data_IF_957281854006
#
_entry.id   IF_957281854006
#
_cell.length_a   1.000
_cell.length_b   1.000
_cell.length_c   1.000
_cell.angle_alpha   90.00
_cell.angle_beta   90.00
_cell.angle_gamma   90.00
#
_symmetry.space_group_name_H-M   'P 1'
#
loop_
_entity.id
_entity.type
_entity.pdbx_description
1 polymer ?
#
# COMPACT_ATOMS: atom_id res chain seq x y z
N UNK A 1 -8.87 -26.61 3.08
CA UNK A 1 -8.53 -26.14 3.05
C UNK A 1 -8.09 -25.65 3.66
N UNK A 2 -8.52 -25.99 3.70
CA UNK A 2 -7.80 -25.84 4.19
C UNK A 2 -7.63 -25.04 4.34
N UNK A 3 -7.76 -25.35 4.18
CA UNK A 3 -7.66 -24.69 4.92
C UNK A 3 -6.72 -24.23 5.66
N UNK A 4 -6.52 -23.00 5.24
CA UNK A 4 -5.65 -22.52 5.07
C UNK A 4 -5.56 -22.36 6.74
N UNK A 5 -4.44 -22.05 7.03
CA UNK A 5 -4.02 -22.08 8.14
C UNK A 5 -4.15 -21.00 8.79
N UNK A 6 -4.80 -21.48 10.12
CA UNK A 6 -5.09 -19.80 10.74
C UNK A 6 -4.34 -18.87 10.64
N UNK A 7 -2.97 -19.19 10.90
CA UNK A 7 -2.02 -18.12 10.85
C UNK A 7 -2.11 -17.16 9.46
N UNK A 8 -2.41 -17.61 8.32
CA UNK A 8 -1.98 -17.38 7.70
C UNK A 8 -2.73 -16.17 6.79
N UNK A 9 -2.50 -14.80 6.75
CA UNK A 9 -2.95 -13.39 6.21
C UNK A 9 -3.76 -13.51 5.25
N UNK A 10 -4.41 -13.09 4.54
CA UNK A 10 -5.07 -12.66 3.24
C UNK A 10 -4.54 -11.44 2.98
N UNK A 11 -4.11 -11.23 1.67
CA UNK A 11 -3.25 -10.03 0.54
C UNK A 11 -4.31 -10.00 0.07
N UNK A 12 -4.75 -8.56 -0.03
CA UNK A 12 -6.14 -8.31 -0.96
C UNK A 12 -5.50 -7.09 -1.55
N UNK A 13 -5.79 -7.17 -2.68
CA UNK A 13 -5.30 -5.83 -3.48
C UNK A 13 -6.71 -5.32 -3.81
N UNK A 14 -6.23 -3.78 -4.41
CA UNK A 14 -7.48 -2.62 -4.55
C UNK A 14 -6.70 -2.25 -5.84
N UNK A 15 -6.86 -2.52 -6.77
CA UNK A 15 -6.59 -1.82 -8.39
C UNK A 15 -7.04 -1.01 -8.98
N UNK A 16 -7.04 0.01 -9.94
CA UNK A 16 -7.60 0.76 -10.35
C UNK A 16 -7.24 2.07 -10.29
N UNK A 17 -7.83 3.19 -11.58
CA UNK A 17 -7.72 4.55 -11.53
C UNK A 17 -7.93 5.27 -10.01
N UNK A 18 -7.23 6.26 -9.55
CA UNK A 18 -7.84 6.76 -8.77
C UNK A 18 -8.96 7.30 -8.31
N UNK A 19 -9.53 7.80 -9.67
CA UNK A 19 -10.89 8.29 -9.73
C UNK A 19 -12.11 7.42 -9.69
N UNK A 20 -11.88 6.19 -9.10
CA UNK A 20 -13.19 5.23 -9.34
C UNK A 20 -13.33 4.62 -8.17
N UNK A 21 -13.00 5.67 -7.08
CA UNK A 21 -13.48 5.58 -5.69
C UNK A 21 -12.59 4.15 -4.90
N UNK A 22 -11.36 4.23 -4.76
CA UNK A 22 -11.00 3.53 -4.46
C UNK A 22 -10.37 3.41 -2.60
N UNK A 23 -10.35 5.05 -2.41
CA UNK A 23 -10.02 5.62 -1.47
C UNK A 23 -11.80 5.51 -0.16
N UNK A 24 -12.90 5.42 -1.01
CA UNK A 24 -14.06 5.63 -0.52
C UNK A 24 -14.09 3.89 0.17
N UNK A 25 -13.64 3.18 -0.91
CA UNK A 25 -13.92 1.84 -0.97
C UNK A 25 -12.95 1.13 0.60
N UNK A 26 -11.67 1.57 0.84
CA UNK A 26 -10.70 1.42 1.41
C UNK A 26 -11.01 1.52 2.81
N UNK A 27 -12.08 3.34 3.25
CA UNK A 27 -12.53 3.57 4.06
C UNK A 27 -13.65 2.82 4.44
N UNK A 28 -14.48 2.14 3.86
CA UNK A 28 -15.27 1.63 4.38
C UNK A 28 -14.85 0.42 4.71
N UNK A 29 -13.90 -0.70 4.29
CA UNK A 29 -13.28 -1.41 4.49
C UNK A 29 -12.65 -1.65 5.87
N UNK A 30 -11.96 -0.10 5.97
CA UNK A 30 -11.43 0.86 7.44
C UNK A 30 -12.54 0.18 8.52
N UNK A 31 -13.54 0.81 8.04
CA UNK A 31 -14.61 0.82 8.89
C UNK A 31 -15.21 -0.29 9.28
N UNK A 32 -15.30 -1.16 8.96
CA UNK A 32 -16.20 -2.20 8.65
C UNK A 32 -15.54 -3.80 9.10
N UNK A 33 -14.04 -3.60 9.15
CA UNK A 33 -13.28 -4.49 9.32
C UNK A 33 -11.80 -4.02 10.07
N UNK A 34 -12.00 -3.48 11.10
CA UNK A 34 -10.95 -2.59 11.95
C UNK A 34 -9.61 -3.49 11.85
N UNK A 35 -9.93 -4.69 12.06
CA UNK A 35 -8.40 -5.61 12.17
C UNK A 35 -7.70 -5.70 10.73
N UNK A 36 -7.96 -5.19 9.82
CA UNK A 36 -7.40 -5.02 8.30
C UNK A 36 -6.28 -4.21 8.07
N UNK A 37 -4.94 -4.71 8.30
CA UNK A 37 -4.13 -3.19 7.76
C UNK A 37 -4.07 -2.77 6.69
N UNK A 38 -4.05 -1.82 6.20
CA UNK A 38 -4.59 -0.85 4.79
C UNK A 38 -2.54 -0.18 4.68
N UNK A 39 -1.92 -1.11 3.40
CA UNK A 39 -0.93 -0.06 3.69
C UNK A 39 -1.25 0.89 2.97
N UNK A 40 0.06 1.65 2.91
CA UNK A 40 0.38 3.08 2.96
C UNK A 40 1.50 3.52 1.84
N UNK A 41 1.78 3.69 0.99
CA UNK A 41 1.93 3.10 -0.52
C UNK A 41 2.78 4.67 -0.64
N UNK A 42 4.38 4.67 -1.30
CA UNK A 42 5.51 5.50 -1.30
C UNK A 42 5.26 6.03 -2.85
N UNK A 43 5.53 7.50 -2.76
CA UNK A 43 5.65 8.23 -4.09
C UNK A 43 6.41 9.01 -4.11
N UNK A 44 7.00 9.63 -5.17
CA UNK A 44 7.91 10.51 -5.54
C UNK A 44 6.79 11.64 -5.92
N UNK A 45 5.72 11.50 -6.11
CA UNK A 45 4.78 12.64 -6.22
C UNK A 45 4.72 13.98 -4.78
N UNK A 46 4.67 15.31 -4.90
CA UNK A 46 4.37 16.23 -4.13
C UNK A 46 3.54 16.15 -3.45
N UNK A 47 3.32 16.35 -2.02
CA UNK A 47 1.80 16.17 -1.43
C UNK A 47 1.02 17.22 -2.20
N UNK A 48 -0.33 17.01 -2.39
CA UNK A 48 -1.54 17.69 -2.83
C UNK A 48 -1.86 18.10 -1.10
N UNK A 49 -2.92 19.76 -1.66
CA UNK A 49 -3.29 19.60 -0.38
C UNK A 49 -4.38 19.28 0.35
N UNK A 50 -4.36 18.92 1.73
CA UNK A 50 -4.94 18.06 2.48
C UNK A 50 -4.41 16.36 2.58
N UNK A 51 -2.96 16.25 2.08
CA UNK A 51 -2.83 14.94 2.33
C UNK A 51 -1.74 15.37 3.37
N UNK A 52 -1.46 14.25 4.13
CA UNK A 52 -0.71 13.85 5.30
C UNK A 52 0.74 12.90 4.80
N UNK A 53 1.46 13.02 5.35
CA UNK A 53 2.75 12.05 4.62
C UNK A 53 2.57 10.93 5.91
N UNK A 54 2.69 9.71 5.47
CA UNK A 54 2.71 8.78 6.19
C UNK A 54 1.10 8.69 6.36
N UNK A 55 -0.35 9.19 6.37
CA UNK A 55 -1.59 8.75 6.42
C UNK A 55 -1.93 8.50 4.51
N UNK A 56 -1.74 9.30 3.74
CA UNK A 56 -2.54 9.14 2.83
C UNK A 56 -1.29 8.44 1.81
N UNK A 57 0.01 8.64 1.98
CA UNK A 57 1.51 8.45 0.82
C UNK A 57 2.36 8.39 1.81
N UNK A 58 3.66 8.19 1.68
CA UNK A 58 5.03 8.03 2.10
C UNK A 58 5.10 8.76 1.04
N UNK A 59 5.87 10.22 1.11
CA UNK A 59 6.33 10.88 0.13
C UNK A 59 7.81 11.11 0.02
N UNK A 60 7.90 10.90 -0.73
CA UNK A 60 10.12 10.12 -1.17
C UNK A 60 10.48 10.88 -2.16
N UNK A 61 11.64 11.08 -1.72
CA UNK A 61 12.70 11.99 -3.39
C UNK A 61 12.65 10.64 -3.82
N UNK A 62 12.91 11.26 -5.61
CA UNK A 62 13.48 10.04 -6.45
C UNK A 62 14.83 9.32 -5.89
N UNK A 63 15.58 9.70 -5.52
CA UNK A 63 16.47 9.12 -4.77
C UNK A 63 16.52 8.06 -3.82
N UNK A 64 15.32 8.42 -2.93
CA UNK A 64 15.06 7.58 -1.79
C UNK A 64 13.87 5.72 -2.73
N UNK A 65 13.74 6.79 -3.43
CA UNK A 65 12.92 5.32 -4.41
C UNK A 65 13.41 4.32 -4.98
N UNK A 66 14.09 4.92 -5.61
CA UNK A 66 15.39 3.96 -6.33
C UNK A 66 16.37 3.22 -5.52
N UNK A 67 16.60 3.69 -4.03
CA UNK A 67 17.17 2.75 -3.23
C UNK A 67 16.17 1.76 -2.78
N UNK A 68 14.99 2.42 -2.62
CA UNK A 68 13.91 1.16 -2.21
C UNK A 68 13.99 0.24 -3.44
N UNK A 69 14.27 0.13 -4.46
CA UNK A 69 14.11 -0.61 -5.72
C UNK A 69 15.31 -1.33 -5.45
N UNK A 70 16.90 -0.78 -5.34
CA UNK A 70 17.86 -1.41 -5.01
C UNK A 70 17.88 -2.24 -3.90
N UNK A 71 17.37 -2.01 -3.00
CA UNK A 71 17.51 -3.15 -1.76
C UNK A 71 15.73 -3.89 -1.84
N UNK A 72 15.39 -4.07 -3.05
CA UNK A 72 14.43 -5.31 -2.74
C UNK A 72 12.91 -4.95 -2.00
N UNK A 73 12.82 -3.31 -1.64
CA UNK A 73 12.14 -2.75 -0.68
C UNK A 73 11.06 -2.45 -0.85
N UNK A 74 10.41 -2.65 -2.28
CA UNK A 74 8.70 -2.29 -3.24
C UNK A 74 8.45 -3.98 -3.24
N UNK A 75 7.22 -4.39 -2.79
CA UNK A 75 6.21 -5.34 -3.38
C UNK A 75 6.02 -5.18 -4.99
N UNK A 76 5.78 -4.02 -5.46
CA UNK A 76 5.53 -3.71 -6.69
C UNK A 76 5.51 -2.29 -6.93
N UNK A 77 5.75 -1.97 -8.00
CA UNK A 77 6.05 -0.23 -8.27
C UNK A 77 5.75 -0.08 -9.64
N UNK A 78 5.37 1.14 -9.75
CA UNK A 78 4.64 1.56 -11.29
C UNK A 78 4.86 3.26 -11.68
N UNK A 79 5.57 3.67 -12.73
CA UNK A 79 5.30 5.18 -13.14
C UNK A 79 3.76 5.44 -13.73
N UNK A 80 2.96 6.72 -13.35
CA UNK A 80 1.83 6.66 -13.10
C UNK A 80 1.59 8.14 -13.57
N UNK A 81 1.37 8.75 -14.84
CA UNK A 81 1.07 10.01 -15.55
C UNK A 81 2.09 10.47 -16.28
N UNK A 82 3.50 9.19 -16.75
CA UNK A 82 4.80 9.48 -17.20
C UNK A 82 5.66 10.58 -16.23
N UNK A 83 5.21 10.54 -15.10
CA UNK A 83 6.23 10.97 -14.26
C UNK A 83 6.20 11.08 -12.48
N UNK A 84 5.09 10.68 -11.65
CA UNK A 84 4.98 9.96 -10.70
C UNK A 84 5.61 8.94 -10.42
N UNK A 85 6.07 8.10 -9.59
CA UNK A 85 6.27 6.35 -9.37
C UNK A 85 5.70 6.13 -7.89
N UNK A 86 5.19 5.07 -7.86
CA UNK A 86 3.80 4.72 -6.83
C UNK A 86 4.64 3.06 -6.55
N UNK A 87 4.50 3.12 -5.25
CA UNK A 87 4.82 1.37 -5.04
C UNK A 87 4.43 1.33 -3.80
N UNK A 88 4.85 -0.10 -3.31
CA UNK A 88 4.03 -1.13 -2.26
C UNK A 88 5.81 -1.32 -0.77
N UNK A 89 5.38 -0.46 0.01
CA UNK A 89 6.62 -0.96 0.71
C UNK A 89 6.56 -2.55 1.05
N UNK A 90 7.51 -3.40 0.88
CA UNK A 90 7.41 -4.82 1.15
C UNK A 90 7.24 -4.96 2.58
N UNK A 91 8.57 -4.52 3.19
CA UNK A 91 8.63 -5.00 4.79
C UNK A 91 7.45 -4.52 5.80
N UNK A 92 6.96 -3.71 6.04
CA UNK A 92 5.49 -3.91 6.51
C UNK A 92 4.50 -4.62 6.12
N UNK A 93 4.24 -4.67 4.45
CA UNK A 93 3.09 -6.21 4.41
C UNK A 93 3.79 -7.28 4.80
N UNK A 94 4.74 -7.87 4.37
CA UNK A 94 5.17 -9.23 5.28
C UNK A 94 5.08 -9.03 6.98
N UNK A 95 5.70 -7.90 7.00
CA UNK A 95 5.27 -7.87 9.01
C UNK A 95 4.21 -7.80 9.04
N UNK A 96 2.70 -7.51 8.96
CA UNK A 96 1.44 -7.97 8.74
C UNK A 96 1.22 -9.00 8.74
N UNK A 97 1.57 -9.70 7.76
CA UNK A 97 0.84 -10.96 6.93
C UNK A 97 1.53 -12.03 8.01
N UNK A 98 2.88 -11.81 8.68
CA UNK A 98 3.59 -13.00 9.30
C UNK A 98 2.82 -12.45 10.29
N UNK A 99 2.58 -11.66 11.19
CA UNK A 99 1.72 -11.85 12.38
C UNK A 99 0.02 -12.28 12.69
N UNK A 100 0.39 -12.59 11.06
CA UNK A 100 -1.39 -13.39 11.00
C UNK A 100 -2.82 -11.54 10.56
N UNK A 101 -2.24 -10.79 10.21
CA UNK A 101 -3.23 -9.33 10.12
C UNK A 101 -3.47 -9.54 8.56
N UNK A 102 -4.73 -9.18 8.46
CA UNK A 102 -4.96 -9.44 6.91
C UNK A 102 -4.67 -7.75 6.52
N UNK A 103 -3.87 -7.90 5.22
CA UNK A 103 -3.55 -6.19 4.44
C UNK A 103 -4.20 -6.13 3.36
N UNK A 104 -4.61 -4.98 3.26
CA UNK A 104 -4.87 -4.56 1.72
C UNK A 104 -4.33 -3.34 1.04
N UNK A 105 -4.13 -3.50 0.09
CA UNK A 105 -3.03 -2.69 -0.96
C UNK A 105 -3.98 -2.01 -1.81
N UNK A 106 -3.36 -0.73 -1.59
CA UNK A 106 -4.27 0.09 -2.71
C UNK A 106 -3.19 0.13 -3.91
N UNK A 107 -3.24 -0.53 -5.19
CA UNK A 107 -2.49 0.11 -6.39
C UNK A 107 -2.77 0.60 -7.09
#
# INVERSE_FOLDING_TARGET
VAEATPERSRLVVLAGPTAVGKGTVAACVRSSHPDIWISVSVTTRAPRPGEIDGVHYHFITEAEFDEMIANDGLLEWAVVHGAARYGTPRARVEERLSAGQPALLEI
#
